data_IF_863925475543
#
_entry.id   IF_863925475543
#
_cell.length_a   1.000
_cell.length_b   1.000
_cell.length_c   1.000
_cell.angle_alpha   90.00
_cell.angle_beta   90.00
_cell.angle_gamma   90.00
#
_symmetry.space_group_name_H-M   'P 1'
#
loop_
_entity.id
_entity.type
_entity.pdbx_description
1 polymer ?
#
# COMPACT_ATOMS: atom_id res chain seq x y z
N UNK A 1 -9.05 0.12 -5.25
CA UNK A 1 -7.80 0.66 -5.54
C UNK A 1 -7.14 1.06 -4.17
N UNK A 2 -5.56 1.11 -4.09
CA UNK A 2 -4.64 1.55 -2.82
C UNK A 2 -3.10 1.67 -3.43
N UNK A 3 -2.59 2.71 -2.57
CA UNK A 3 -1.30 2.84 -2.92
C UNK A 3 -0.25 2.51 -1.36
N UNK A 4 0.34 1.85 -1.39
CA UNK A 4 1.18 1.22 -0.88
C UNK A 4 2.17 2.51 -0.25
N UNK A 5 2.33 3.14 0.59
CA UNK A 5 3.65 4.16 0.90
C UNK A 5 4.38 4.30 2.21
N UNK A 6 4.13 2.97 3.02
CA UNK A 6 5.16 2.85 4.26
C UNK A 6 6.85 2.44 3.36
N UNK A 7 7.66 3.15 4.02
CA UNK A 7 9.06 3.49 3.21
C UNK A 7 9.64 2.29 3.80
N UNK A 8 10.74 1.41 3.40
CA UNK A 8 11.31 0.58 4.06
C UNK A 8 12.90 1.22 4.64
N UNK A 9 12.72 1.05 5.94
CA UNK A 9 14.38 1.38 6.61
C UNK A 9 15.65 1.56 6.12
N UNK A 10 16.14 -0.14 5.70
CA UNK A 10 17.21 -0.14 4.81
C UNK A 10 17.90 0.74 3.79
N UNK A 11 19.21 1.36 3.44
CA UNK A 11 19.60 2.04 3.39
C UNK A 11 19.56 3.31 3.24
N UNK A 12 19.07 3.31 4.46
CA UNK A 12 18.44 5.13 5.14
C UNK A 12 17.49 5.55 4.44
N UNK A 13 16.69 4.56 4.30
CA UNK A 13 15.33 4.86 3.55
C UNK A 13 14.97 5.67 2.35
N UNK A 14 16.40 4.74 1.58
CA UNK A 14 16.21 5.46 0.11
C UNK A 14 15.44 4.37 -1.05
N UNK A 15 15.03 3.09 -0.42
CA UNK A 15 14.25 2.51 -1.20
C UNK A 15 12.90 2.78 -0.96
N UNK A 16 12.28 3.79 -0.01
CA UNK A 16 11.23 3.80 -0.21
C UNK A 16 9.87 3.13 -0.11
N UNK A 17 9.07 3.12 -0.27
CA UNK A 17 7.92 2.26 -0.97
C UNK A 17 7.97 1.46 -1.96
N UNK A 18 9.63 0.68 -2.69
CA UNK A 18 9.83 0.44 -3.69
C UNK A 18 9.47 -1.22 -4.08
N UNK A 19 9.20 -1.53 -5.24
CA UNK A 19 8.63 -2.60 -5.92
C UNK A 19 8.83 -4.00 -4.97
N UNK A 20 7.42 -4.53 -4.80
CA UNK A 20 7.36 -5.58 -4.54
C UNK A 20 7.56 -5.85 -2.69
N UNK A 21 7.52 -4.31 -2.22
CA UNK A 21 8.02 -4.40 -0.56
C UNK A 21 6.34 -4.80 0.23
N UNK A 22 5.39 -4.67 -0.95
CA UNK A 22 3.80 -4.73 -0.03
C UNK A 22 3.62 -6.47 0.22
N UNK A 23 4.52 -7.11 -0.57
CA UNK A 23 3.88 -8.70 -0.73
C UNK A 23 4.21 -9.61 0.64
N UNK A 24 4.62 -8.98 1.44
CA UNK A 24 5.07 -9.32 2.86
C UNK A 24 4.35 -9.29 3.50
N UNK A 25 3.43 -7.84 3.70
CA UNK A 25 2.54 -7.38 4.23
C UNK A 25 0.95 -8.23 4.12
N UNK A 26 0.61 -7.98 2.30
CA UNK A 26 -0.01 -8.89 1.88
C UNK A 26 -0.46 -10.28 2.96
N UNK A 27 0.50 -10.93 2.54
CA UNK A 27 0.21 -12.53 3.17
C UNK A 27 1.01 -12.70 4.73
N UNK A 28 0.48 -11.33 5.15
CA UNK A 28 1.28 -11.17 7.20
C UNK A 28 2.39 -12.00 7.35
N UNK A 29 3.59 -12.19 6.27
CA UNK A 29 4.73 -12.99 6.55
C UNK A 29 5.83 -11.97 6.65
N UNK A 30 6.14 -11.13 7.78
CA UNK A 30 7.11 -10.13 8.12
C UNK A 30 7.95 -11.26 8.65
N UNK A 31 8.87 -11.50 7.67
CA UNK A 31 9.88 -12.27 7.95
C UNK A 31 10.58 -12.92 7.13
N UNK A 32 11.31 -14.16 7.43
CA UNK A 32 11.49 -15.02 6.64
C UNK A 32 12.76 -15.20 5.14
N UNK A 33 13.77 -13.96 5.40
CA UNK A 33 14.42 -13.18 4.45
C UNK A 33 13.95 -11.95 3.66
N UNK A 34 12.91 -11.35 4.79
CA UNK A 34 12.53 -10.11 3.95
C UNK A 34 13.11 -9.33 4.82
N UNK A 35 13.75 -9.36 5.25
CA UNK A 35 14.95 -8.71 6.25
C UNK A 35 15.66 -7.45 5.63
N UNK A 36 16.01 -8.16 4.67
CA UNK A 36 16.78 -6.94 3.63
C UNK A 36 16.14 -5.86 2.85
N UNK A 37 14.85 -5.98 3.36
CA UNK A 37 13.98 -4.71 2.47
C UNK A 37 13.56 -4.03 3.62
N UNK A 38 12.55 -5.37 4.19
CA UNK A 38 11.60 -4.67 5.41
C UNK A 38 12.34 -3.79 6.76
N UNK A 39 13.65 -4.31 6.72
CA UNK A 39 14.48 -4.28 8.34
C UNK A 39 13.79 -5.11 8.99
N UNK A 40 14.55 -5.14 10.74
CA UNK A 40 14.70 -6.34 11.45
C UNK A 40 13.06 -5.91 12.38
N UNK A 41 12.06 -4.73 12.23
CA UNK A 41 11.23 -4.59 12.86
C UNK A 41 10.35 -4.00 12.33
N UNK A 42 9.60 -4.60 11.01
CA UNK A 42 8.32 -3.88 10.41
C UNK A 42 7.22 -4.24 11.06
N UNK A 43 6.34 -2.88 10.38
CA UNK A 43 5.05 -2.92 11.59
C UNK A 43 4.34 -4.17 10.85
N UNK A 44 3.70 -5.18 12.07
CA UNK A 44 2.83 -5.57 12.11
C UNK A 44 1.62 -5.57 12.09
N UNK A 45 1.23 -4.08 12.70
CA UNK A 45 -0.09 -3.76 12.66
C UNK A 45 -0.65 -3.52 10.92
N UNK A 46 0.69 -3.21 10.58
CA UNK A 46 0.43 -2.31 8.88
C UNK A 46 0.20 -3.86 8.12
N UNK A 47 0.95 -4.79 8.57
CA UNK A 47 0.98 -6.41 8.05
C UNK A 47 -1.00 -6.97 8.24
N UNK A 48 -1.17 -6.58 9.61
CA UNK A 48 -2.37 -7.22 9.97
C UNK A 48 -3.87 -6.63 9.35
N UNK A 49 -3.72 -4.94 9.04
CA UNK A 49 -4.66 -4.19 8.56
C UNK A 49 -4.82 -4.46 7.09
N UNK A 50 -3.49 -4.85 6.15
CA UNK A 50 -3.86 -4.94 4.95
C UNK A 50 -4.60 -6.39 4.67
N UNK A 51 -3.26 -7.53 5.75
CA UNK A 51 -3.85 -8.83 4.89
C UNK A 51 -5.54 -9.14 5.31
N UNK A 52 -5.99 -8.17 6.07
CA UNK A 52 -7.73 -8.29 6.93
C UNK A 52 -8.31 -8.08 5.49
N UNK A 53 -8.11 -6.93 5.04
CA UNK A 53 -8.36 -5.98 3.58
C UNK A 53 -8.03 -7.11 2.38
N UNK A 54 -7.42 -7.77 2.55
CA UNK A 54 -7.20 -8.87 0.92
C UNK A 54 -8.34 -10.01 1.72
N UNK A 55 -8.38 -10.20 2.93
CA UNK A 55 -9.10 -11.80 3.06
C UNK A 55 -10.88 -11.01 2.78
N UNK A 56 -11.16 -9.67 3.39
CA UNK A 56 -12.14 -9.26 3.54
C UNK A 56 -12.65 -9.19 1.88
N UNK A 57 -11.81 -9.01 1.51
CA UNK A 57 -12.04 -9.14 -0.66
C UNK A 57 -12.44 -10.13 -0.97
N UNK A 58 -11.39 -11.03 -0.81
CA UNK A 58 -11.51 -12.41 -1.27
C UNK A 58 -12.97 -13.05 -1.17
N UNK A 59 -13.38 -12.82 0.59
CA UNK A 59 -14.55 -13.42 0.86
C UNK A 59 -15.76 -12.41 0.25
N UNK A 60 -15.86 -11.17 0.55
CA UNK A 60 -16.80 -10.57 0.53
C UNK A 60 -17.31 -9.56 -0.86
N UNK A 61 -15.68 -9.49 -1.34
CA UNK A 61 -15.87 -8.53 -2.97
C UNK A 61 -15.39 -7.02 -2.41
N UNK A 62 -15.63 -6.94 -0.90
CA UNK A 62 -15.72 -5.54 -0.66
C UNK A 62 -14.25 -5.43 0.32
N UNK A 63 -13.49 -4.35 0.58
CA UNK A 63 -12.36 -4.30 1.31
C UNK A 63 -12.39 -3.16 2.91
N UNK A 64 -13.38 -2.61 2.48
CA UNK A 64 -13.67 -1.73 3.73
C UNK A 64 -13.56 -0.53 3.34
N UNK A 65 -13.54 -0.10 1.94
CA UNK A 65 -13.05 1.68 1.60
C UNK A 65 -14.34 2.14 0.75
N UNK A 66 -14.48 2.92 -0.17
CA UNK A 66 -15.24 3.37 -1.30
C UNK A 66 -14.65 2.84 -2.29
N UNK A 67 -15.69 2.15 -3.30
CA UNK A 67 -15.68 1.82 -4.46
C UNK A 67 -14.13 2.75 -5.95
N UNK A 68 -13.34 2.40 -6.02
CA UNK A 68 -12.77 3.94 -6.81
C UNK A 68 -13.47 3.93 -8.24
N UNK A 69 -14.13 5.63 -8.28
CA UNK A 69 -14.39 5.94 -9.83
C UNK A 69 -13.61 6.94 -9.71
N UNK A 70 -13.66 7.58 -11.44
CA UNK A 70 -12.85 8.75 -12.14
C UNK A 70 -13.33 9.92 -10.86
N UNK A 71 -14.32 10.28 -10.58
CA UNK A 71 -14.71 11.84 -10.23
C UNK A 71 -14.22 11.84 -8.71
N UNK A 72 -13.80 10.86 -8.06
CA UNK A 72 -13.31 11.52 -6.33
C UNK A 72 -12.06 10.28 -6.40
N UNK A 73 -12.13 8.75 -7.33
CA UNK A 73 -10.55 8.54 -6.84
C UNK A 73 -9.69 8.02 -5.74
N UNK A 74 -10.91 7.05 -4.91
CA UNK A 74 -10.62 7.39 -3.47
C UNK A 74 -9.62 6.41 -3.54
N UNK A 75 -8.72 6.20 -2.53
CA UNK A 75 -7.41 5.35 -2.66
C UNK A 75 -7.42 5.24 -1.24
N UNK A 76 -6.82 3.57 -0.68
CA UNK A 76 -6.38 3.60 0.26
C UNK A 76 -4.96 3.38 0.58
N UNK A 77 -4.53 4.38 1.49
CA UNK A 77 -3.22 4.83 1.39
C UNK A 77 -2.55 3.71 2.53
N UNK A 78 -1.70 2.62 2.17
CA UNK A 78 -1.28 2.05 3.13
C UNK A 78 -0.05 2.41 3.90
N UNK A 79 0.80 3.34 5.24
CA UNK A 79 1.23 3.50 5.92
C UNK A 79 1.21 3.02 7.22
N UNK A 80 2.06 3.30 8.19
CA UNK A 80 2.20 3.51 9.68
C UNK A 80 0.65 3.61 10.28
N UNK A 81 0.08 4.98 9.48
CA UNK A 81 -1.05 5.06 9.88
C UNK A 81 -2.03 5.02 8.51
N UNK A 82 -2.77 3.92 8.36
CA UNK A 82 -3.45 3.88 6.64
C UNK A 82 -5.04 4.69 6.92
N UNK A 83 -5.19 5.39 5.35
CA UNK A 83 -6.12 6.18 5.43
C UNK A 83 -6.89 6.27 4.13
N UNK A 84 -8.25 7.06 4.09
CA UNK A 84 -8.71 7.02 2.85
C UNK A 84 -8.11 8.29 1.81
N UNK A 85 -7.08 8.50 1.30
CA UNK A 85 -7.09 9.47 0.44
C UNK A 85 -7.71 9.71 -1.43
N UNK A 86 -8.19 10.87 -1.24
CA UNK A 86 -9.01 11.61 -2.93
C UNK A 86 -8.22 11.75 -3.78
N UNK A 87 -8.35 11.29 -4.67
CA UNK A 87 -7.07 11.56 -6.05
C UNK A 87 -5.82 11.64 -5.29
N UNK A 88 -5.08 10.71 -5.18
CA UNK A 88 -3.74 11.16 -4.59
C UNK A 88 -2.85 10.89 -6.04
N UNK A 89 -2.00 12.20 -5.87
CA UNK A 89 -1.15 12.64 -6.85
C UNK A 89 -1.89 13.03 -8.00
N UNK A 90 -3.00 13.68 -8.41
CA UNK A 90 -3.85 14.15 -9.34
C UNK A 90 -2.99 15.06 -10.63
N UNK A 91 -1.71 15.77 -10.67
CA UNK A 91 -1.11 16.42 -10.79
C UNK A 91 -0.34 15.77 -11.76
N UNK A 92 0.23 14.47 -11.20
CA UNK A 92 1.50 14.13 -11.93
C UNK A 92 0.71 12.96 -12.85
N UNK A 93 -0.39 12.58 -12.37
CA UNK A 93 -0.84 11.69 -13.66
C UNK A 93 -1.73 12.65 -14.54
N UNK A 94 -1.92 13.78 -14.34
CA UNK A 94 -2.16 14.87 -15.55
C UNK A 94 -1.35 15.03 -16.61
N UNK A 95 0.16 15.29 -15.89
CA UNK A 95 1.21 15.38 -17.05
C UNK A 95 1.24 14.53 -17.76
N UNK A 96 0.66 13.20 -17.22
CA UNK A 96 0.90 11.81 -18.40
C UNK A 96 -0.32 11.24 -19.69
N UNK A 97 -1.55 12.64 -19.16
CA UNK A 97 -2.88 12.09 -19.97
C UNK A 97 -2.11 12.99 -21.35
N UNK A 98 -2.66 12.05 -22.77
CA UNK A 98 -2.92 11.98 -23.79
C UNK A 98 -1.54 11.27 -24.01
N UNK A 99 -0.30 11.42 -23.55
CA UNK A 99 1.57 10.88 -23.72
C UNK A 99 0.99 9.53 -24.02
N UNK A 100 1.69 9.27 -25.26
CA UNK A 100 1.27 7.37 -26.02
C UNK A 100 2.80 7.37 -26.62
#
# INVERSE_FOLDING_TARGET
MYEFAWRSPPFDGRLGACHGLEIAFVFDRLGHGTEPLLGADPPQLLADTMHAAWVAFAIHGGCGWPQYDLSHRATMRFDVRSEVVYDPRSAERALWEGMR
#
